data_IF_457126710499
#
_entry.id   IF_457126710499
#
_cell.length_a   1.000
_cell.length_b   1.000
_cell.length_c   1.000
_cell.angle_alpha   90.00
_cell.angle_beta   90.00
_cell.angle_gamma   90.00
#
_symmetry.space_group_name_H-M   'P 1'
#
loop_
_entity.id
_entity.type
_entity.pdbx_description
1 polymer ?
#
# COMPACT_ATOMS: atom_id res chain seq x y z
N UNK A 1 -10.18 3.67 12.64
CA UNK A 1 -8.83 3.58 12.11
C UNK A 1 -7.76 2.21 11.68
N UNK A 2 -7.86 1.59 10.69
CA UNK A 2 -6.82 0.43 10.86
C UNK A 2 -6.11 0.49 9.61
N UNK A 3 -4.86 0.34 9.81
CA UNK A 3 -3.88 0.36 8.54
C UNK A 3 -3.22 -1.19 8.23
N UNK A 4 -3.85 -1.27 6.97
CA UNK A 4 -3.39 -2.63 6.66
C UNK A 4 -2.34 -2.44 5.31
N UNK A 5 -0.97 -3.22 5.48
CA UNK A 5 0.25 -3.24 4.59
C UNK A 5 -0.10 -4.47 3.64
N UNK A 6 0.38 -4.07 2.42
CA UNK A 6 0.61 -5.37 1.69
C UNK A 6 2.15 -5.75 1.53
N UNK A 7 2.60 -6.59 2.60
CA UNK A 7 3.66 -6.39 2.83
C UNK A 7 4.57 -6.93 2.40
N UNK A 8 4.26 -8.10 1.25
CA UNK A 8 5.54 -8.63 0.34
C UNK A 8 6.08 -7.53 -0.65
N UNK A 9 7.37 -7.32 -0.27
CA UNK A 9 8.43 -6.48 -0.95
C UNK A 9 8.16 -4.85 -0.80
N UNK A 10 7.48 -4.37 0.33
CA UNK A 10 7.47 -3.28 0.81
C UNK A 10 8.69 -2.64 1.64
N UNK A 11 8.90 -1.65 0.84
CA UNK A 11 10.36 -1.10 1.55
C UNK A 11 9.78 -0.12 2.70
N UNK A 12 8.63 -0.07 3.45
CA UNK A 12 8.20 0.98 4.18
C UNK A 12 7.58 0.75 5.43
N UNK A 13 7.28 -0.64 5.72
CA UNK A 13 7.15 -1.03 6.61
C UNK A 13 7.09 -0.64 8.08
N UNK A 14 8.49 -0.47 8.63
CA UNK A 14 9.05 0.41 9.44
C UNK A 14 8.74 1.84 9.87
N UNK A 15 8.53 2.31 8.61
CA UNK A 15 8.40 4.08 8.62
C UNK A 15 6.94 3.74 9.12
N UNK A 16 5.81 3.01 8.66
CA UNK A 16 4.37 2.73 8.68
C UNK A 16 4.00 2.57 10.21
N UNK A 17 4.93 1.96 10.86
CA UNK A 17 4.74 1.34 12.31
C UNK A 17 5.42 2.04 13.32
N UNK A 18 6.04 3.59 12.71
CA UNK A 18 6.36 3.98 13.98
C UNK A 18 5.60 5.70 13.99
N UNK A 19 4.84 5.74 12.55
CA UNK A 19 3.97 6.74 12.47
C UNK A 19 2.95 6.21 13.39
N UNK A 20 2.47 5.20 12.50
CA UNK A 20 0.92 4.46 13.40
C UNK A 20 1.08 4.49 14.93
N UNK A 21 2.20 4.08 15.60
CA UNK A 21 2.87 4.08 16.63
C UNK A 21 2.85 5.21 17.32
N UNK A 22 2.56 6.23 17.06
CA UNK A 22 2.83 7.66 17.29
C UNK A 22 1.59 8.08 17.68
N UNK A 23 0.46 7.35 16.35
CA UNK A 23 -0.61 7.75 16.53
C UNK A 23 -1.81 6.99 17.29
N UNK A 24 -1.23 5.61 17.73
CA UNK A 24 -2.34 4.95 18.50
C UNK A 24 -2.64 4.32 17.62
N UNK A 25 -2.74 4.24 16.37
CA UNK A 25 -3.03 3.66 15.63
C UNK A 25 -2.91 1.68 15.10
N UNK A 26 -3.58 0.58 15.28
CA UNK A 26 -3.74 -0.85 14.72
C UNK A 26 -3.28 -0.85 13.09
N UNK A 27 -1.52 -1.60 13.35
CA UNK A 27 -1.55 -1.79 12.02
C UNK A 27 -1.36 -3.52 12.01
N UNK A 28 -1.57 -3.82 10.45
CA UNK A 28 -1.97 -5.47 10.41
C UNK A 28 -1.20 -5.66 9.13
N UNK A 29 -0.27 -6.04 9.23
CA UNK A 29 0.98 -6.62 7.94
C UNK A 29 0.64 -7.91 7.58
N UNK A 30 -0.12 -8.17 5.79
CA UNK A 30 -0.16 -9.22 5.01
C UNK A 30 1.07 -9.50 3.64
N UNK A 31 1.16 -10.98 4.32
CA UNK A 31 2.01 -11.21 3.46
C UNK A 31 1.86 -13.17 3.14
N UNK A 32 2.44 -13.25 2.19
CA UNK A 32 2.42 -14.92 1.58
C UNK A 32 2.97 -15.75 2.43
N UNK A 33 3.06 -17.29 2.45
CA UNK A 33 3.98 -18.01 3.52
C UNK A 33 5.16 -18.60 2.72
N UNK A 34 5.81 -17.98 2.05
CA UNK A 34 6.93 -18.03 1.14
C UNK A 34 7.75 -16.64 2.07
N UNK A 35 7.44 -15.96 2.80
CA UNK A 35 8.08 -14.95 3.27
C UNK A 35 7.82 -14.83 4.97
N UNK A 36 9.39 -14.73 5.73
CA UNK A 36 9.26 -14.75 6.91
C UNK A 36 9.39 -12.85 7.69
N UNK A 37 7.78 -12.92 7.51
CA UNK A 37 7.78 -11.64 8.63
C UNK A 37 7.76 -11.78 10.15
N UNK A 38 8.24 -10.68 11.11
CA UNK A 38 7.90 -10.32 12.38
C UNK A 38 7.77 -8.91 12.46
N UNK A 39 7.03 -8.65 13.57
CA UNK A 39 7.39 -7.48 14.58
C UNK A 39 6.44 -7.35 15.58
N UNK A 40 6.82 -6.19 16.26
CA UNK A 40 6.71 -5.92 17.84
C UNK A 40 5.86 -4.99 18.29
N UNK A 41 5.16 -4.83 16.77
CA UNK A 41 3.85 -3.70 16.77
C UNK A 41 2.93 -4.32 16.08
N UNK A 42 2.55 -4.36 14.84
CA UNK A 42 1.84 -5.21 13.86
C UNK A 42 1.54 -6.16 14.11
N UNK A 43 0.47 -6.75 14.24
CA UNK A 43 -0.21 -8.26 13.85
C UNK A 43 -0.01 -8.49 12.35
N UNK A 44 0.58 -9.77 12.43
CA UNK A 44 0.95 -10.29 10.88
C UNK A 44 0.35 -11.16 10.72
N UNK A 45 -0.52 -11.03 9.54
CA UNK A 45 -1.10 -12.39 8.73
C UNK A 45 -0.14 -13.05 7.90
N UNK A 46 -0.22 -14.46 7.69
CA UNK A 46 0.30 -15.44 6.74
C UNK A 46 -1.15 -15.87 6.03
N UNK A 47 -1.27 -15.53 4.62
CA UNK A 47 -1.77 -16.00 3.66
C UNK A 47 -1.18 -17.35 2.80
N UNK A 48 -2.29 -18.08 2.87
CA UNK A 48 -1.50 -19.14 1.81
C UNK A 48 -1.34 -18.80 0.27
N UNK A 49 0.06 -19.66 -0.09
CA UNK A 49 0.09 -19.56 -1.46
C UNK A 49 -1.07 -18.73 -2.49
N UNK A 50 -0.62 -18.38 -3.44
CA UNK A 50 -1.42 -18.32 -4.41
C UNK A 50 -1.58 -16.65 -4.59
N UNK A 51 -1.28 -16.47 -6.11
CA UNK A 51 -1.36 -14.70 -6.81
C UNK A 51 -1.69 -14.29 -6.55
N UNK A 52 -3.24 -14.13 -5.81
CA UNK A 52 -3.70 -12.97 -5.36
C UNK A 52 -3.96 -13.26 -4.02
N UNK A 53 -4.15 -14.50 -3.33
CA UNK A 53 -4.53 -14.53 -1.87
C UNK A 53 -4.50 -13.44 -0.65
N UNK A 54 -2.91 -12.85 -0.94
CA UNK A 54 -3.27 -11.88 -0.07
C UNK A 54 -3.75 -10.34 -0.07
N UNK A 55 -3.80 -10.13 -1.75
CA UNK A 55 -5.47 -8.88 -2.07
C UNK A 55 -6.27 -9.23 -1.65
N UNK A 56 -7.06 -10.63 -1.51
CA UNK A 56 -8.10 -11.01 -1.46
C UNK A 56 -8.28 -10.95 0.09
N UNK A 57 -7.25 -11.39 0.95
CA UNK A 57 -7.60 -11.48 2.15
C UNK A 57 -7.62 -9.63 2.61
N UNK A 58 -6.40 -9.04 2.58
CA UNK A 58 -6.36 -7.42 2.59
C UNK A 58 -7.56 -6.84 2.22
N UNK A 59 -8.39 -6.61 1.29
CA UNK A 59 -9.67 -6.30 1.04
C UNK A 59 -10.90 -6.74 1.59
N UNK A 60 -11.07 -8.42 2.13
CA UNK A 60 -11.79 -8.45 2.98
C UNK A 60 -11.54 -8.07 4.17
N UNK A 61 -10.86 -7.90 5.00
CA UNK A 61 -10.26 -7.27 5.99
C UNK A 61 -10.88 -5.99 5.94
N UNK A 62 -10.43 -4.80 4.96
CA UNK A 62 -10.11 -3.63 5.36
C UNK A 62 -12.03 -3.06 5.27
N UNK A 63 -12.05 -1.94 6.00
CA UNK A 63 -13.35 -1.42 6.19
C UNK A 63 -13.65 0.07 5.96
N UNK A 64 -14.33 0.76 5.69
CA UNK A 64 -14.66 2.10 5.28
C UNK A 64 -13.66 2.65 6.16
N UNK A 65 -12.97 4.02 5.81
CA UNK A 65 -12.16 4.84 6.77
C UNK A 65 -10.67 4.19 6.91
N UNK A 66 -10.88 3.09 6.71
CA UNK A 66 -9.04 2.11 6.59
C UNK A 66 -7.86 3.02 5.81
N UNK A 67 -7.25 2.35 6.09
CA UNK A 67 -5.89 2.82 5.21
C UNK A 67 -5.27 1.77 4.68
N UNK A 68 -4.72 1.59 3.49
CA UNK A 68 -4.03 0.69 3.09
C UNK A 68 -3.07 1.33 2.22
N UNK A 69 -1.62 0.27 2.57
CA UNK A 69 -0.37 0.37 1.69
C UNK A 69 -0.27 -0.46 0.88
N UNK A 70 0.11 0.00 -0.21
CA UNK A 70 -0.23 -1.52 -1.65
C UNK A 70 0.71 -0.28 -2.53
N UNK A 71 1.81 -0.93 -3.60
CA UNK A 71 2.08 -0.32 -4.24
C UNK A 71 0.80 -1.51 -5.66
N UNK A 72 0.02 -2.22 -5.66
CA UNK A 72 -0.65 -2.88 -6.60
C UNK A 72 -1.56 -2.21 -6.65
N UNK A 73 -1.62 -1.66 -7.66
CA UNK A 73 -2.87 -0.74 -8.12
C UNK A 73 -4.59 -1.24 -8.34
N UNK A 74 -4.48 -2.50 -8.29
CA UNK A 74 -5.59 -3.45 -8.16
C UNK A 74 -6.33 -2.96 -7.01
N UNK A 75 -5.41 -3.48 -5.76
CA UNK A 75 -5.78 -3.37 -4.52
C UNK A 75 -6.08 -2.15 -3.82
N UNK A 76 -5.45 -1.10 -4.74
CA UNK A 76 -5.77 0.46 -4.10
C UNK A 76 -7.20 0.88 -4.68
N UNK A 77 -7.60 0.05 -6.10
CA UNK A 77 -8.76 0.28 -6.49
C UNK A 77 -9.99 0.01 -6.24
N UNK A 78 -9.70 -0.98 -5.83
CA UNK A 78 -10.68 -2.23 -4.56
C UNK A 78 -10.85 -1.21 -3.19
N UNK A 79 -9.71 -0.76 -2.60
CA UNK A 79 -9.68 -0.31 -1.21
C UNK A 79 -10.28 0.92 -1.54
N UNK A 80 -10.40 1.81 -2.41
CA UNK A 80 -11.43 2.84 -2.02
C UNK A 80 -12.53 2.79 -2.66
N UNK A 81 -13.19 1.69 -3.53
CA UNK A 81 -14.22 1.33 -3.51
C UNK A 81 -14.92 0.98 -2.80
N UNK A 82 -14.48 0.34 -1.68
CA UNK A 82 -15.22 0.33 -0.22
C UNK A 82 -14.84 1.37 0.91
N UNK A 83 -14.60 3.03 0.23
CA UNK A 83 -14.32 3.66 0.99
C UNK A 83 -13.00 3.88 1.83
N UNK A 84 -12.01 3.00 1.59
CA UNK A 84 -10.94 2.80 2.36
C UNK A 84 -10.15 3.90 1.56
N UNK A 85 -9.19 4.59 2.28
CA UNK A 85 -8.06 5.20 1.09
C UNK A 85 -6.61 4.33 1.13
N UNK A 86 -5.69 4.49 0.34
CA UNK A 86 -4.78 3.91 -0.25
C UNK A 86 -3.37 4.66 -0.50
N UNK A 87 -2.34 4.27 -0.16
CA UNK A 87 -1.18 5.04 -0.19
C UNK A 87 0.12 4.30 -0.84
N UNK A 88 0.34 4.76 -2.12
CA UNK A 88 1.54 3.69 -2.91
C UNK A 88 3.20 4.03 -1.90
N UNK A 89 3.86 3.12 -1.73
CA UNK A 89 5.14 3.44 -1.26
C UNK A 89 6.40 4.81 -1.74
N UNK A 90 5.89 5.12 -2.91
CA UNK A 90 6.28 6.11 -3.16
C UNK A 90 6.02 7.43 -2.30
N UNK A 91 4.77 7.63 -1.50
CA UNK A 91 3.94 8.49 -1.05
C UNK A 91 2.83 9.13 -1.77
N UNK A 92 2.85 8.66 -3.00
CA UNK A 92 1.28 9.17 -3.77
C UNK A 92 -0.04 8.47 -3.51
N UNK A 93 -0.87 9.45 -3.16
CA UNK A 93 -2.21 8.83 -2.99
C UNK A 93 -3.02 8.36 -4.06
N UNK A 94 -3.38 7.47 -3.42
CA UNK A 94 -4.26 6.85 -4.63
C UNK A 94 -5.85 7.80 -4.66
N UNK A 95 -6.41 8.42 -5.79
CA UNK A 95 -8.10 8.46 -5.83
C UNK A 95 -8.24 8.18 -6.94
N UNK A 96 -10.16 8.26 -6.67
CA UNK A 96 -10.77 7.89 -7.48
C UNK A 96 -10.56 8.42 -9.43
N UNK A 97 -9.80 10.18 -9.30
CA UNK A 97 -9.45 10.66 -10.24
C UNK A 97 -8.27 9.96 -11.30
N UNK A 98 -7.34 9.48 -10.18
CA UNK A 98 -6.30 9.14 -11.05
C UNK A 98 -6.04 7.38 -10.89
N UNK A 99 -6.66 6.62 -10.40
CA UNK A 99 -6.88 5.22 -10.46
C UNK A 99 -6.82 4.81 -12.14
N UNK A 100 -7.52 5.02 -12.67
CA UNK A 100 -7.72 4.36 -14.38
C UNK A 100 -6.66 5.08 -14.59
N UNK A 101 -6.24 6.08 -14.60
CA UNK A 101 -4.59 6.20 -14.76
C UNK A 101 -3.19 5.66 -15.05
N UNK A 102 -3.69 5.37 -13.31
CA UNK A 102 -2.84 4.50 -13.49
C UNK A 102 -2.49 3.13 -13.38
N UNK A 103 -3.66 2.28 -13.39
CA UNK A 103 -3.88 1.10 -14.61
C UNK A 103 -2.89 0.85 -15.83
N UNK A 104 -4.04 2.25 -16.26
CA UNK A 104 -3.58 2.25 -17.90
C UNK A 104 -1.96 2.34 -18.40
N UNK A 105 -1.39 3.05 -17.36
CA UNK A 105 0.13 3.23 -17.47
C UNK A 105 0.85 1.82 -16.89
N UNK A 106 0.33 1.57 -16.35
CA UNK A 106 1.13 -0.20 -15.96
C UNK A 106 0.88 -1.36 -16.95
N UNK A 107 -0.60 -1.35 -17.37
CA UNK A 107 -0.83 -2.21 -18.64
C UNK A 107 -0.07 -1.56 -19.70
N UNK A 108 0.01 -0.23 -20.08
CA UNK A 108 0.60 0.25 -21.09
C UNK A 108 2.48 -0.24 -21.14
N UNK A 109 2.94 -0.06 -20.15
CA UNK A 109 4.69 -0.69 -19.90
C UNK A 109 4.64 -2.45 -19.73
N UNK A 110 3.81 -2.40 -19.51
CA UNK A 110 3.61 -4.44 -19.70
C UNK A 110 3.32 -4.79 -20.96
N UNK A 111 2.99 -4.54 -21.89
CA UNK A 111 2.47 -4.53 -23.41
C UNK A 111 3.83 -4.09 -23.67
N UNK A 112 4.64 -2.82 -23.53
CA UNK A 112 5.96 -2.69 -24.37
C UNK A 112 6.87 -3.47 -23.95
N UNK A 113 7.56 -3.89 -22.09
CA UNK A 113 7.94 -4.86 -22.24
C UNK A 113 7.91 -5.69 -22.77
N UNK A 114 6.80 -6.88 -23.05
CA UNK A 114 6.70 -8.10 -24.19
C UNK A 114 7.06 -7.29 -25.32
N UNK A 115 6.72 -6.26 -25.96
CA UNK A 115 7.13 -6.35 -27.34
C UNK A 115 8.65 -6.26 -27.80
N UNK A 116 9.63 -5.53 -26.43
CA UNK A 116 10.47 -5.13 -26.64
C UNK A 116 11.60 -6.59 -25.92
N UNK A 117 11.06 -7.65 -26.11
CA UNK A 117 11.79 -9.04 -25.48
C UNK A 117 13.32 -8.95 -25.17
N UNK A 118 13.98 -8.25 -26.68
CA UNK A 118 14.99 -8.03 -27.23
C UNK A 118 15.57 -6.92 -26.56
N UNK A 119 15.03 -6.25 -26.20
CA UNK A 119 15.63 -4.80 -25.50
C UNK A 119 15.27 -4.55 -24.39
N UNK A 120 16.20 -4.94 -23.84
CA UNK A 120 15.89 -4.69 -21.80
C UNK A 120 15.44 -3.04 -21.22
N UNK A 121 14.07 -2.82 -21.38
CA UNK A 121 13.61 -1.78 -20.47
C UNK A 121 14.18 -1.88 -18.91
N UNK A 122 14.94 -0.46 -19.00
CA UNK A 122 15.31 -0.82 -17.20
C UNK A 122 14.27 -0.23 -16.62
N UNK A 123 14.28 -1.49 -15.55
CA UNK A 123 13.39 -1.37 -14.05
C UNK A 123 13.43 0.02 -13.69
N UNK A 124 12.52 0.10 -12.28
CA UNK A 124 13.29 1.44 -12.16
C UNK A 124 13.54 1.52 -11.21
N UNK A 125 13.68 2.96 -11.01
CA UNK A 125 15.46 2.67 -10.05
C UNK A 125 15.93 2.66 -9.17
N UNK A 126 16.80 2.12 -8.24
CA UNK A 126 17.27 1.76 -7.09
C UNK A 126 15.96 2.93 -6.19
N UNK A 127 15.53 2.57 -4.92
CA UNK A 127 15.10 3.13 -4.09
C UNK A 127 15.71 3.59 -2.95
N UNK A 128 15.97 4.95 -2.52
CA UNK A 128 16.81 5.86 -1.81
C UNK A 128 16.09 6.41 -0.58
N UNK A 129 17.39 7.00 0.02
CA UNK A 129 16.40 7.80 1.27
C UNK A 129 15.88 8.55 1.12
N UNK A 130 15.64 9.21 0.07
CA UNK A 130 14.88 10.33 -0.41
C UNK A 130 13.46 10.00 -0.76
N UNK A 131 13.00 8.96 -1.24
CA UNK A 131 11.94 8.21 -1.00
C UNK A 131 11.49 7.95 -0.24
N UNK A 132 12.26 7.07 0.92
CA UNK A 132 11.78 7.11 2.15
C UNK A 132 11.31 7.88 2.90
N UNK A 133 11.86 9.32 2.86
CA UNK A 133 11.61 10.83 3.37
C UNK A 133 10.28 10.82 2.82
N UNK A 134 10.03 10.98 1.42
CA UNK A 134 8.69 11.60 0.55
C UNK A 134 7.56 10.97 0.70
N UNK A 135 8.15 8.98 1.27
CA UNK A 135 6.67 8.55 1.57
C UNK A 135 6.55 8.49 3.08
N UNK A 136 7.63 9.04 4.27
CA UNK A 136 7.01 9.23 5.34
C UNK A 136 6.53 10.74 5.50
N UNK A 137 6.48 11.85 5.05
CA UNK A 137 5.92 13.39 4.83
C UNK A 137 4.56 13.07 4.36
N UNK A 138 4.69 12.35 3.51
CA UNK A 138 3.22 11.90 2.53
C UNK A 138 2.20 11.14 3.56
N UNK A 139 2.91 10.08 4.41
CA UNK A 139 1.80 9.35 5.07
C UNK A 139 1.43 10.10 6.54
N UNK A 140 2.12 11.16 6.86
CA UNK A 140 2.20 11.52 8.04
C UNK A 140 0.74 12.02 7.56
N UNK A 141 1.12 13.03 6.55
CA UNK A 141 0.25 13.96 6.44
C UNK A 141 -1.33 13.55 6.15
N UNK A 142 -1.51 12.21 4.94
CA UNK A 142 -2.83 11.10 5.13
C UNK A 142 -3.23 10.65 6.32
N UNK A 143 -2.20 10.32 7.44
CA UNK A 143 -2.93 9.78 8.91
C UNK A 143 -3.41 11.07 9.38
N UNK A 144 -3.05 11.98 9.68
CA UNK A 144 -3.03 13.57 10.34
C UNK A 144 -4.77 13.50 9.77
N UNK A 145 -4.75 13.90 8.54
CA UNK A 145 -5.65 14.02 7.47
C UNK A 145 -7.07 13.43 7.96
N UNK A 146 -6.81 11.95 8.32
CA UNK A 146 -7.92 11.23 8.33
C UNK A 146 -8.06 11.06 9.90
N UNK A 147 -7.80 10.85 10.74
CA UNK A 147 -7.86 11.68 11.72
C UNK A 147 -8.35 12.55 12.44
N UNK A 148 -7.89 13.76 11.96
CA UNK A 148 -9.08 15.18 11.93
C UNK A 148 -10.69 14.74 11.16
N UNK A 149 -10.68 14.58 10.22
CA UNK A 149 -11.61 13.93 9.87
C UNK A 149 -13.01 12.56 10.44
N UNK A 150 -12.12 11.78 11.25
CA UNK A 150 -12.83 11.08 11.74
C UNK A 150 -13.22 11.77 13.14
N UNK A 151 -12.41 12.83 13.74
CA UNK A 151 -12.65 13.44 15.03
C UNK A 151 -13.93 14.58 14.77
N UNK A 152 -13.93 14.91 13.67
CA UNK A 152 -15.41 15.70 12.98
C UNK A 152 -16.59 14.80 13.35
N UNK A 153 -16.50 13.29 13.31
CA UNK A 153 -17.83 13.21 12.65
C UNK A 153 -18.85 12.59 13.96
N UNK A 154 -18.10 13.12 15.02
CA UNK A 154 -18.45 12.91 16.53
C UNK A 154 -19.76 13.90 17.01
#
# INVERSE_FOLDING_TARGET
MHIYVDADACPVIGIVERIAKSHNIAVTLLCDTNHYLTSDYSEVVYVGAGADAVDFKLISLCEKGDLVVTQDYGVAAMALSKGAYAIHQSGKWYANENIDLMLMERHISKKARRASSKNHMKGPRKRSDKDDYNFEVSFERLVEKLLQENAGKD
#
